data_IF_917957150524
#
_entry.id   IF_917957150524
#
_cell.length_a   1.000
_cell.length_b   1.000
_cell.length_c   1.000
_cell.angle_alpha   90.00
_cell.angle_beta   90.00
_cell.angle_gamma   90.00
#
_symmetry.space_group_name_H-M   'P 1'
#
loop_
_entity.id
_entity.type
_entity.pdbx_description
1 polymer ?
#
# COMPACT_ATOMS: atom_id res chain seq x y z
N UNK A 1 24.22 54.57 27.90
CA UNK A 1 23.19 54.01 27.75
C UNK A 1 22.17 54.06 26.85
N UNK A 2 22.04 53.19 25.85
CA UNK A 2 20.73 53.13 24.96
C UNK A 2 20.65 51.70 24.31
N UNK A 3 20.34 50.22 24.67
CA UNK A 3 20.14 49.10 24.31
C UNK A 3 19.23 49.85 22.79
N UNK A 4 18.56 48.75 22.23
CA UNK A 4 17.81 48.45 20.99
C UNK A 4 18.43 47.98 19.52
N UNK A 5 18.48 46.78 18.68
CA UNK A 5 17.63 45.19 19.16
C UNK A 5 17.99 45.00 17.69
N UNK A 6 18.67 43.00 18.04
CA UNK A 6 18.36 42.01 17.18
C UNK A 6 17.07 42.40 16.02
N UNK A 7 17.27 42.70 14.65
CA UNK A 7 16.28 42.08 14.27
C UNK A 7 17.03 41.12 12.35
N UNK A 8 18.17 39.86 12.66
CA UNK A 8 18.10 39.03 11.84
C UNK A 8 16.69 38.71 10.53
N UNK A 9 16.14 39.05 9.76
CA UNK A 9 15.64 38.72 9.49
C UNK A 9 16.09 37.69 8.34
N UNK A 10 15.65 36.32 8.95
CA UNK A 10 15.42 35.04 8.25
C UNK A 10 14.20 35.20 7.24
N UNK A 11 14.31 35.39 6.40
CA UNK A 11 12.95 35.17 5.36
C UNK A 11 13.73 33.39 4.80
N UNK A 12 12.85 32.62 5.68
CA UNK A 12 12.72 31.49 5.38
C UNK A 12 11.72 31.74 3.94
N UNK A 13 11.95 31.85 3.26
CA UNK A 13 11.69 31.48 1.42
C UNK A 13 10.59 30.40 1.53
N UNK A 14 9.89 30.04 1.89
CA UNK A 14 8.51 29.30 1.72
C UNK A 14 8.12 29.11 0.34
N UNK A 15 9.41 28.23 -0.41
CA UNK A 15 8.77 28.32 -1.67
C UNK A 15 7.43 27.27 -2.00
N UNK A 16 6.61 28.53 -2.24
CA UNK A 16 4.99 28.13 -2.70
C UNK A 16 5.12 27.36 -3.94
N UNK A 17 5.24 26.23 -3.68
CA UNK A 17 5.56 25.14 -4.83
C UNK A 17 3.94 25.55 -5.77
N UNK A 18 4.15 25.71 -7.27
CA UNK A 18 3.43 25.76 -8.18
C UNK A 18 2.02 24.78 -8.35
N UNK A 19 0.95 24.67 -8.53
CA UNK A 19 0.11 23.85 -8.49
C UNK A 19 0.01 23.30 -9.95
N UNK A 20 0.01 22.01 -10.41
CA UNK A 20 0.30 21.16 -11.52
C UNK A 20 -1.24 21.16 -12.14
N UNK A 21 -1.47 21.33 -13.63
CA UNK A 21 -2.93 21.24 -14.37
C UNK A 21 -2.87 19.68 -14.56
N UNK A 22 -4.09 19.24 -14.57
CA UNK A 22 -5.10 17.89 -14.86
C UNK A 22 -3.75 16.92 -15.79
N UNK A 23 -3.85 17.59 -16.89
CA UNK A 23 -3.78 17.08 -18.76
C UNK A 23 -2.20 16.96 -18.58
N UNK A 24 -1.35 17.45 -17.46
CA UNK A 24 0.29 17.32 -17.65
C UNK A 24 0.44 16.37 -16.45
N UNK A 25 -0.67 15.83 -15.65
CA UNK A 25 -0.50 15.16 -15.00
C UNK A 25 -1.10 13.91 -15.71
N UNK A 26 -1.89 13.39 -16.37
CA UNK A 26 -2.30 12.13 -16.74
C UNK A 26 -1.17 11.96 -17.74
N UNK A 27 -0.43 12.97 -18.58
CA UNK A 27 0.78 12.69 -19.58
C UNK A 27 2.13 11.89 -18.42
N UNK A 28 2.11 11.98 -16.93
CA UNK A 28 3.36 11.54 -16.17
C UNK A 28 2.54 10.69 -15.17
N UNK A 29 1.25 10.38 -15.25
CA UNK A 29 0.93 9.08 -14.43
C UNK A 29 -0.18 8.30 -14.75
N UNK A 30 -0.18 7.06 -15.21
CA UNK A 30 -1.11 6.00 -15.71
C UNK A 30 -2.36 5.59 -14.65
N UNK A 31 -1.83 6.14 -13.89
CA UNK A 31 -2.93 6.05 -12.82
C UNK A 31 -4.18 7.08 -12.96
N UNK A 32 -3.19 8.51 -12.66
CA UNK A 32 -4.23 9.58 -13.02
C UNK A 32 -5.07 9.06 -13.93
N UNK A 33 -4.07 9.24 -15.09
CA UNK A 33 -4.88 8.82 -16.51
C UNK A 33 -5.93 8.15 -16.54
N UNK A 34 -5.63 6.77 -16.40
CA UNK A 34 -6.76 5.89 -15.64
C UNK A 34 -8.11 5.94 -15.12
N UNK A 35 -7.61 6.70 -13.90
CA UNK A 35 -8.73 7.62 -13.02
C UNK A 35 -9.25 9.02 -13.28
N UNK A 36 -8.47 9.26 -14.54
CA UNK A 36 -9.41 10.33 -14.64
C UNK A 36 -10.52 10.98 -15.46
N UNK A 37 -10.71 9.99 -16.44
CA UNK A 37 -12.36 10.16 -16.68
C UNK A 37 -13.24 9.83 -15.50
N UNK A 38 -12.76 8.76 -14.63
CA UNK A 38 -14.04 8.43 -13.34
C UNK A 38 -14.00 9.72 -12.35
N UNK A 39 -12.88 10.14 -12.34
CA UNK A 39 -12.92 11.93 -11.37
C UNK A 39 -13.18 12.88 -11.93
N UNK A 40 -12.78 13.00 -12.85
CA UNK A 40 -13.44 14.04 -14.13
C UNK A 40 -15.06 13.96 -13.90
N UNK A 41 -16.04 12.53 -14.16
CA UNK A 41 -17.05 12.28 -14.24
C UNK A 41 -17.63 12.50 -12.69
N UNK A 42 -16.88 12.79 -11.46
CA UNK A 42 -17.35 12.83 -10.32
C UNK A 42 -17.45 14.11 -9.45
N UNK A 43 -16.92 15.21 -10.49
CA UNK A 43 -16.57 16.55 -10.33
C UNK A 43 -15.42 16.60 -8.80
N UNK A 44 -14.42 15.43 -9.02
CA UNK A 44 -13.18 15.48 -7.95
C UNK A 44 -12.42 16.78 -8.00
N UNK A 45 -12.75 17.14 -6.43
CA UNK A 45 -12.01 18.57 -6.54
C UNK A 45 -10.86 18.08 -5.57
N UNK A 46 -10.57 16.75 -4.85
CA UNK A 46 -9.57 16.54 -3.94
C UNK A 46 -9.81 15.01 -3.69
N UNK A 47 -8.29 14.34 -3.90
CA UNK A 47 -7.99 13.11 -4.50
C UNK A 47 -6.70 12.37 -3.14
N UNK A 48 -6.44 11.38 -2.69
CA UNK A 48 -5.46 10.62 -1.50
C UNK A 48 -5.44 9.44 -2.23
N UNK A 49 -3.89 9.35 -3.14
CA UNK A 49 -3.19 7.86 -2.89
C UNK A 49 -1.91 7.60 -2.36
N UNK A 50 -1.35 6.38 -2.33
CA UNK A 50 -0.24 6.33 -1.58
C UNK A 50 0.61 6.56 -2.40
N UNK A 51 2.05 6.38 -2.46
CA UNK A 51 3.07 7.44 -3.27
C UNK A 51 4.37 6.32 -2.92
N UNK A 52 4.34 5.31 -2.42
CA UNK A 52 5.65 3.83 -2.61
C UNK A 52 4.34 2.87 -2.92
N UNK A 53 4.63 1.89 -3.89
CA UNK A 53 4.74 0.82 -4.49
C UNK A 53 4.35 -0.07 -3.42
N UNK A 54 4.73 -0.10 -2.71
CA UNK A 54 5.30 -1.06 -1.24
C UNK A 54 4.26 -0.88 -0.09
N UNK A 55 3.65 0.65 -0.20
CA UNK A 55 3.13 1.13 1.10
C UNK A 55 1.11 0.77 0.63
N UNK A 56 0.61 0.39 1.95
CA UNK A 56 -0.65 0.28 1.36
C UNK A 56 -1.71 1.36 1.36
N UNK A 57 -2.51 1.61 0.09
CA UNK A 57 -2.84 2.75 -0.79
C UNK A 57 -4.68 2.76 -0.28
N UNK A 58 -5.21 3.63 -0.12
CA UNK A 58 -6.68 3.75 -0.08
C UNK A 58 -6.79 4.96 -1.22
N UNK A 59 -7.64 4.70 -2.47
CA UNK A 59 -8.16 6.12 -3.07
C UNK A 59 -9.31 6.29 -2.59
N UNK A 60 -9.35 7.71 -2.37
CA UNK A 60 -10.30 8.72 -1.83
C UNK A 60 -10.34 9.79 -2.79
N UNK A 61 -11.83 9.96 -3.00
CA UNK A 61 -11.76 11.75 -3.96
C UNK A 61 -13.07 12.20 -3.07
N UNK A 62 -13.28 13.31 -3.05
CA UNK A 62 -14.41 14.24 -2.97
C UNK A 62 -14.37 15.48 -3.57
N UNK A 63 -15.60 16.04 -3.81
CA UNK A 63 -15.94 17.03 -4.46
C UNK A 63 -15.89 18.39 -4.08
N UNK A 64 -15.32 18.33 -2.51
CA UNK A 64 -14.81 19.67 -1.54
C UNK A 64 -13.81 19.82 -0.96
N UNK A 65 -12.55 20.61 -1.74
CA UNK A 65 -11.54 20.70 -1.28
C UNK A 65 -11.42 20.69 0.08
N UNK A 66 -11.61 21.54 1.12
CA UNK A 66 -11.34 21.38 2.49
C UNK A 66 -12.03 19.85 3.19
N UNK A 67 -12.30 19.12 2.01
CA UNK A 67 -12.41 17.47 3.02
C UNK A 67 -11.49 16.83 2.92
N UNK A 68 -9.81 16.93 2.69
CA UNK A 68 -8.81 16.54 2.41
C UNK A 68 -8.11 15.79 4.18
N UNK A 69 -8.21 17.11 4.85
CA UNK A 69 -7.29 16.70 6.10
C UNK A 69 -8.34 15.92 7.08
N UNK A 70 -9.68 16.06 6.52
CA UNK A 70 -10.81 14.56 7.39
C UNK A 70 -10.40 13.23 6.55
N UNK A 71 -10.00 13.34 5.36
CA UNK A 71 -9.90 12.12 5.04
C UNK A 71 -8.44 11.57 4.96
N UNK A 72 -6.89 12.63 5.28
CA UNK A 72 -5.98 12.33 5.54
C UNK A 72 -6.09 12.17 7.23
N UNK A 73 -7.07 12.60 7.96
CA UNK A 73 -6.87 11.82 9.07
C UNK A 73 -7.22 10.51 9.11
N UNK A 74 -8.83 10.34 9.08
CA UNK A 74 -9.30 9.14 8.34
C UNK A 74 -8.25 8.05 7.93
N UNK A 75 -7.72 8.05 7.40
CA UNK A 75 -7.00 7.36 6.01
C UNK A 75 -5.78 7.09 7.31
N UNK A 76 -4.88 8.06 7.82
CA UNK A 76 -4.02 7.50 8.97
C UNK A 76 -4.35 6.85 10.33
N UNK A 77 -5.67 7.01 10.39
CA UNK A 77 -6.27 6.14 11.43
C UNK A 77 -6.35 4.17 10.79
N UNK A 78 -6.83 4.60 9.95
CA UNK A 78 -7.49 3.14 8.89
C UNK A 78 -5.79 2.31 9.12
N UNK A 79 -5.20 2.96 8.15
CA UNK A 79 -3.79 2.67 7.55
C UNK A 79 -2.78 2.02 9.29
N UNK A 80 -2.93 2.77 10.43
CA UNK A 80 -2.27 2.02 11.51
C UNK A 80 -2.64 1.33 12.14
N UNK A 81 -4.49 1.42 11.94
CA UNK A 81 -5.16 0.48 12.75
C UNK A 81 -4.76 -1.01 11.85
N UNK A 82 -4.88 -1.39 10.41
CA UNK A 82 -4.64 -2.32 9.69
C UNK A 82 -3.26 -2.61 9.59
N UNK A 83 -2.20 -2.44 9.68
CA UNK A 83 -0.68 -2.70 9.67
C UNK A 83 -0.59 -2.78 11.20
N UNK A 84 -1.08 -2.34 12.19
CA UNK A 84 -1.28 -2.78 13.76
C UNK A 84 -1.88 -4.21 13.83
N UNK A 85 -2.99 -4.37 13.30
CA UNK A 85 -3.76 -5.54 13.61
C UNK A 85 -2.74 -7.22 12.72
N UNK A 86 -1.54 -7.05 11.95
CA UNK A 86 -0.93 -7.92 11.29
C UNK A 86 -0.10 -7.85 11.98
N UNK A 87 0.57 -7.03 12.75
CA UNK A 87 1.60 -6.81 13.53
C UNK A 87 3.22 -6.18 12.95
N UNK A 88 2.73 -5.22 11.95
CA UNK A 88 3.74 -4.54 12.12
C UNK A 88 4.17 -3.21 13.03
N UNK A 89 5.34 -2.93 13.21
CA UNK A 89 5.85 -2.08 14.19
C UNK A 89 5.39 -0.44 13.84
N UNK A 90 5.25 0.39 14.82
CA UNK A 90 5.24 1.74 14.72
C UNK A 90 5.92 2.47 13.37
N UNK A 91 7.47 2.25 13.65
CA UNK A 91 8.07 2.67 12.84
C UNK A 91 7.62 2.25 10.66
N UNK A 92 7.53 1.27 10.86
CA UNK A 92 6.75 0.48 9.27
C UNK A 92 5.60 1.38 9.13
N UNK A 93 4.61 1.81 10.16
CA UNK A 93 3.40 2.55 10.25
C UNK A 93 3.70 3.58 9.87
N UNK A 94 4.36 4.46 10.33
CA UNK A 94 4.80 5.93 10.25
C UNK A 94 4.90 5.94 8.87
N UNK A 95 6.41 5.51 8.86
CA UNK A 95 6.88 5.27 7.19
C UNK A 95 5.83 5.52 6.16
N UNK A 96 4.92 4.28 6.48
CA UNK A 96 3.90 4.05 5.17
C UNK A 96 3.08 5.47 5.25
N UNK A 97 2.43 6.13 6.79
CA UNK A 97 1.65 7.20 6.57
C UNK A 97 2.08 7.92 6.34
N UNK A 98 3.09 8.39 6.65
CA UNK A 98 4.48 9.86 5.78
C UNK A 98 4.07 9.85 4.05
N UNK A 99 4.40 8.14 3.61
CA UNK A 99 4.57 8.26 2.47
C UNK A 99 3.47 8.08 1.34
N UNK A 100 2.28 8.27 2.34
CA UNK A 100 1.01 7.70 1.58
C UNK A 100 0.37 9.44 1.81
N UNK A 101 -0.10 9.71 0.42
CA UNK A 101 -0.51 10.78 -0.66
C UNK A 101 -0.11 11.96 -1.69
N UNK A 102 -0.89 11.50 -2.50
CA UNK A 102 -0.59 12.93 -3.41
C UNK A 102 -2.51 14.01 -3.17
N UNK A 103 -2.32 15.10 -3.31
CA UNK A 103 -3.14 16.01 -3.02
C UNK A 103 -3.74 16.66 -4.02
N UNK A 104 -4.59 16.51 -4.72
CA UNK A 104 -5.14 17.08 -5.48
C UNK A 104 -6.16 18.49 -4.81
N UNK A 105 -6.05 19.54 -4.98
CA UNK A 105 -6.67 20.26 -4.85
C UNK A 105 -7.59 21.50 -5.51
N UNK A 106 -9.15 21.69 -6.02
CA UNK A 106 -9.45 22.61 -6.76
C UNK A 106 -9.26 21.92 -8.21
N UNK A 107 -8.97 20.52 -8.45
CA UNK A 107 -8.85 19.65 -10.12
C UNK A 107 -6.88 20.59 -9.88
N UNK A 108 -6.21 21.30 -9.17
CA UNK A 108 -4.94 21.31 -9.39
C UNK A 108 -3.92 20.34 -8.26
N UNK A 109 -2.93 19.63 -9.21
CA UNK A 109 -2.19 18.77 -7.78
C UNK A 109 -1.32 19.60 -7.31
N UNK A 110 -1.95 19.88 -5.77
CA UNK A 110 -0.25 20.60 -5.39
C UNK A 110 0.69 19.48 -5.27
N UNK A 111 2.30 20.17 -5.60
CA UNK A 111 3.49 19.47 -6.00
C UNK A 111 3.87 19.11 -4.65
N UNK A 112 3.68 17.82 -4.64
CA UNK A 112 4.07 16.66 -3.38
C UNK A 112 5.62 16.55 -3.87
N UNK A 113 6.85 15.91 -2.83
CA UNK A 113 7.90 15.76 -3.29
C UNK A 113 7.48 13.72 -3.97
N UNK A 114 7.03 13.61 -3.91
CA UNK A 114 6.26 12.06 -4.44
C UNK A 114 5.41 11.90 -5.32
N UNK A 115 4.96 12.89 -6.53
CA UNK A 115 4.36 12.61 -7.53
C UNK A 115 4.28 12.32 -8.99
N UNK A 116 5.43 11.67 -9.09
CA UNK A 116 5.80 10.39 -10.45
C UNK A 116 5.38 9.47 -10.49
N UNK A 117 5.37 8.11 -9.71
CA UNK A 117 4.70 7.15 -10.10
C UNK A 117 3.79 5.90 -9.25
N UNK A 118 2.56 5.92 -9.26
CA UNK A 118 2.08 4.63 -9.31
C UNK A 118 0.94 4.11 -9.07
N UNK A 119 -0.01 3.16 -10.15
CA UNK A 119 -0.83 2.60 -9.14
C UNK A 119 -0.57 0.86 -8.89
N UNK A 120 -0.84 0.15 -7.81
CA UNK A 120 -1.54 -0.95 -7.94
C UNK A 120 -1.50 -1.19 -6.34
N UNK A 121 -3.10 -1.69 -5.92
CA UNK A 121 -2.89 -1.98 -3.99
C UNK A 121 -2.86 -2.50 -3.38
N UNK A 122 -1.81 -2.40 -2.80
CA UNK A 122 -1.15 -2.88 -1.64
C UNK A 122 -2.04 -2.82 -0.49
N UNK A 123 -2.30 -4.08 -0.21
CA UNK A 123 -2.81 -4.63 1.94
C UNK A 123 -2.08 -4.93 2.38
N UNK A 124 -2.41 -4.61 3.74
CA UNK A 124 -1.12 -5.42 5.43
C UNK A 124 -1.79 -6.61 5.31
N UNK A 125 -0.74 -8.02 5.14
CA UNK A 125 -1.38 -9.08 5.49
C UNK A 125 -0.27 -9.64 6.44
N UNK A 126 -0.33 -11.28 6.59
CA UNK A 126 0.02 -11.94 7.30
C UNK A 126 0.57 -13.39 6.23
N UNK A 127 2.05 -13.59 6.23
CA UNK A 127 2.64 -14.54 5.74
C UNK A 127 2.73 -15.42 6.88
N UNK A 128 2.50 -16.89 6.19
CA UNK A 128 2.67 -17.74 7.65
C UNK A 128 3.68 -19.14 7.15
N UNK A 129 4.62 -19.40 7.00
CA UNK A 129 5.27 -20.58 6.20
C UNK A 129 5.62 -21.41 7.63
N UNK A 130 5.31 -23.17 6.97
CA UNK A 130 5.68 -24.20 7.70
C UNK A 130 6.89 -24.77 6.78
N UNK A 131 8.13 -25.23 7.56
CA UNK A 131 8.86 -26.17 7.25
C UNK A 131 8.44 -27.61 7.84
N UNK A 132 8.09 -28.51 6.74
CA UNK A 132 7.38 -29.65 6.64
C UNK A 132 8.68 -30.93 7.75
N UNK A 133 9.90 -30.23 7.82
CA UNK A 133 10.88 -31.25 8.06
C UNK A 133 10.87 -31.09 9.20
N UNK A 134 10.38 -29.91 10.10
CA UNK A 134 10.18 -29.86 11.59
C UNK A 134 9.29 -29.50 12.05
N UNK A 135 8.00 -29.12 11.38
CA UNK A 135 6.95 -29.07 11.61
C UNK A 135 6.78 -27.38 12.22
N UNK A 136 8.26 -26.81 12.28
CA UNK A 136 8.26 -25.02 12.31
C UNK A 136 7.46 -24.18 11.88
N UNK A 137 6.71 -22.79 12.84
CA UNK A 137 6.25 -22.13 11.97
C UNK A 137 6.35 -20.94 12.11
N UNK A 138 6.81 -19.83 10.86
CA UNK A 138 7.35 -18.70 11.16
C UNK A 138 6.41 -17.43 10.49
N UNK A 139 6.04 -16.66 10.89
CA UNK A 139 4.67 -16.07 11.31
C UNK A 139 5.38 -14.43 10.93
N UNK A 140 5.09 -13.39 9.90
CA UNK A 140 5.10 -12.16 9.61
C UNK A 140 4.70 -11.47 9.47
N UNK A 141 4.30 -10.63 9.17
CA UNK A 141 3.68 -9.23 8.53
C UNK A 141 4.19 -8.90 7.53
N UNK A 142 3.36 -8.49 6.31
CA UNK A 142 3.81 -8.15 4.91
C UNK A 142 2.71 -7.46 4.11
N UNK A 143 3.46 -6.88 3.45
CA UNK A 143 2.72 -5.45 2.37
C UNK A 143 2.58 -6.62 0.64
N UNK A 144 1.12 -6.52 0.47
CA UNK A 144 0.79 -7.69 -0.11
C UNK A 144 0.13 -6.77 -1.78
N UNK A 145 0.34 -7.09 -2.89
CA UNK A 145 0.07 -6.17 -4.13
C UNK A 145 -1.50 -7.30 -4.24
N UNK A 146 -2.44 -6.39 -4.02
CA UNK A 146 -3.88 -7.05 -4.55
C UNK A 146 -4.73 -6.70 -5.71
N UNK A 147 -3.72 -5.73 -6.62
CA UNK A 147 -4.24 -5.58 -7.93
C UNK A 147 -3.69 -5.61 -8.94
N UNK A 148 -3.30 -6.18 -10.14
CA UNK A 148 -2.41 -5.98 -11.21
C UNK A 148 -3.21 -6.21 -12.41
N UNK A 149 -3.64 -4.98 -12.70
CA UNK A 149 -5.04 -4.65 -13.74
C UNK A 149 -4.52 -5.85 -15.10
N UNK A 150 -3.54 -5.50 -15.51
CA UNK A 150 -3.19 -6.40 -16.91
C UNK A 150 -1.82 -7.97 -16.86
N UNK A 151 -1.30 -7.75 -15.72
CA UNK A 151 -0.33 -9.23 -15.92
C UNK A 151 -0.51 -9.36 -14.49
N UNK A 152 -0.70 -10.63 -13.99
CA UNK A 152 -1.39 -11.69 -13.06
C UNK A 152 0.07 -12.21 -12.23
N UNK A 153 0.51 -10.51 -11.92
CA UNK A 153 1.84 -10.40 -11.18
C UNK A 153 1.49 -10.20 -9.80
N UNK A 154 1.54 -10.16 -8.61
CA UNK A 154 1.40 -9.68 -7.38
C UNK A 154 2.87 -9.94 -6.90
N UNK A 155 2.96 -8.66 -6.06
CA UNK A 155 4.26 -8.31 -5.22
C UNK A 155 3.96 -8.85 -3.70
N UNK A 156 4.68 -9.80 -2.79
CA UNK A 156 4.77 -9.52 -1.47
C UNK A 156 6.21 -8.97 -0.94
N UNK A 157 5.91 -7.69 -0.12
CA UNK A 157 7.08 -7.17 0.67
C UNK A 157 7.07 -7.60 1.97
N UNK A 158 8.37 -7.67 2.78
CA UNK A 158 8.72 -7.58 4.23
C UNK A 158 8.53 -6.40 4.68
N UNK A 159 8.39 -6.45 5.69
CA UNK A 159 8.26 -5.25 7.10
C UNK A 159 9.38 -4.22 7.20
N UNK A 160 11.08 -4.50 6.12
CA UNK A 160 11.45 -3.95 5.45
C UNK A 160 11.59 -3.22 4.21
N UNK A 161 10.34 -3.42 3.92
CA UNK A 161 9.70 -2.98 2.45
C UNK A 161 10.88 -3.70 1.34
N UNK A 162 11.61 -4.70 1.30
CA UNK A 162 12.14 -5.69 0.70
C UNK A 162 11.74 -6.41 0.20
N UNK A 163 10.79 -6.60 -1.25
CA UNK A 163 10.20 -7.73 -1.88
C UNK A 163 10.64 -9.20 -1.41
N UNK A 164 9.92 -9.91 -0.90
CA UNK A 164 10.21 -11.15 -0.54
C UNK A 164 9.80 -12.44 -1.61
N UNK A 165 8.56 -12.04 -2.11
CA UNK A 165 8.07 -13.08 -2.86
C UNK A 165 7.61 -11.89 -4.31
N UNK A 166 7.28 -12.86 -5.01
CA UNK A 166 6.60 -12.43 -6.66
C UNK A 166 5.79 -13.74 -7.09
N UNK A 167 4.48 -13.22 -7.07
CA UNK A 167 3.49 -14.40 -7.58
C UNK A 167 3.18 -14.12 -9.18
N UNK A 168 3.09 -15.13 -10.19
CA UNK A 168 3.06 -15.56 -11.15
C UNK A 168 1.64 -16.33 -11.39
N UNK A 169 0.92 -15.92 -12.71
CA UNK A 169 -0.24 -17.15 -13.25
C UNK A 169 -2.00 -17.25 -12.60
N UNK A 170 -2.55 -18.10 -13.70
CA UNK A 170 -4.12 -17.75 -12.91
C UNK A 170 -4.35 -18.11 -11.35
N UNK A 171 -5.08 -17.43 -11.07
CA UNK A 171 -5.78 -17.95 -9.72
C UNK A 171 -6.07 -19.28 -9.04
N UNK A 172 -6.34 -19.84 -10.00
CA UNK A 172 -6.32 -21.88 -9.71
C UNK A 172 -4.77 -22.42 -9.85
N UNK A 173 -3.73 -21.99 -10.54
CA UNK A 173 -2.36 -22.09 -10.69
C UNK A 173 -1.31 -21.58 -10.54
N UNK A 174 -1.46 -20.54 -9.11
CA UNK A 174 -0.48 -19.44 -8.95
C UNK A 174 1.19 -20.34 -9.04
N UNK A 175 2.25 -19.61 -9.17
CA UNK A 175 3.71 -19.76 -9.34
C UNK A 175 4.06 -18.54 -7.82
N UNK A 176 4.57 -19.04 -7.16
CA UNK A 176 5.23 -18.13 -5.75
C UNK A 176 7.14 -18.55 -6.35
N UNK A 177 7.41 -17.41 -6.73
CA UNK A 177 8.91 -17.35 -6.57
C UNK A 177 9.15 -16.34 -4.97
N UNK A 178 9.57 -17.00 -3.66
CA UNK A 178 9.79 -16.26 -2.64
C UNK A 178 11.30 -16.70 -2.27
N UNK A 179 11.97 -15.50 -2.39
CA UNK A 179 13.26 -15.10 -1.74
C UNK A 179 13.65 -16.27 -0.41
N UNK A 180 14.62 -17.56 -0.37
CA UNK A 180 14.94 -18.59 0.77
C UNK A 180 14.01 -19.39 0.99
N UNK A 181 12.53 -19.62 -0.03
CA UNK A 181 11.97 -20.55 -0.41
C UNK A 181 11.52 -21.46 -1.54
N UNK A 182 12.11 -20.70 -2.39
CA UNK A 182 12.09 -21.60 -4.02
C UNK A 182 11.05 -20.98 -4.75
N UNK A 183 10.47 -22.13 -5.53
CA UNK A 183 9.42 -21.68 -6.13
C UNK A 183 8.68 -23.17 -5.43
N UNK A 184 7.20 -22.12 -5.16
CA UNK A 184 6.21 -22.63 -4.52
C UNK A 184 4.82 -22.92 -5.85
N UNK A 185 3.85 -23.75 -5.79
CA UNK A 185 2.90 -23.61 -6.56
C UNK A 185 1.31 -23.93 -5.69
N UNK A 186 0.06 -22.94 -5.74
CA UNK A 186 -0.98 -23.37 -5.75
C UNK A 186 -2.38 -22.04 -5.66
N UNK A 187 -2.71 -21.80 -4.47
CA UNK A 187 -3.81 -20.77 -5.43
C UNK A 187 -4.34 -19.98 -5.12
N UNK A 188 -4.75 -18.92 -5.17
CA UNK A 188 -5.74 -17.52 -4.51
C UNK A 188 -7.15 -17.46 -4.37
N UNK A 189 -7.75 -17.50 -3.31
CA UNK A 189 -8.79 -16.96 -3.46
C UNK A 189 -9.19 -15.86 -2.61
N UNK A 190 -10.20 -15.30 -3.22
CA UNK A 190 -10.77 -13.80 -2.74
C UNK A 190 -11.96 -13.42 -2.52
N UNK A 191 -12.30 -13.35 -1.04
CA UNK A 191 -13.72 -13.19 -0.33
C UNK A 191 -14.45 -11.71 -0.19
N UNK A 192 -15.61 -12.02 -0.58
CA UNK A 192 -16.23 -10.53 -0.79
C UNK A 192 -15.81 -9.72 0.76
N UNK A 193 -15.79 -8.16 0.05
CA UNK A 193 -14.65 -7.25 1.05
C UNK A 193 -13.30 -7.29 1.20
N UNK A 194 -12.40 -7.67 -0.07
CA UNK A 194 -11.51 -7.56 -0.51
C UNK A 194 -10.42 -8.29 0.61
N UNK A 195 -11.09 -9.34 0.92
CA UNK A 195 -10.26 -10.21 2.08
C UNK A 195 -9.58 -11.60 1.13
N UNK A 196 -8.45 -11.52 1.37
CA UNK A 196 -8.05 -13.06 0.53
C UNK A 196 -7.09 -13.84 1.00
N UNK A 197 -7.12 -15.32 0.62
CA UNK A 197 -5.66 -16.18 0.93
C UNK A 197 -5.44 -17.02 0.13
N UNK A 198 -4.11 -16.63 -0.03
CA UNK A 198 -3.05 -17.33 -1.19
C UNK A 198 -2.39 -18.42 -0.44
N UNK A 199 -2.68 -19.89 -0.64
CA UNK A 199 -1.88 -20.71 -0.50
C UNK A 199 -1.16 -21.53 -1.39
N UNK A 200 0.17 -21.66 -0.80
CA UNK A 200 1.15 -22.41 -1.75
C UNK A 200 1.75 -23.53 -0.98
N UNK A 201 2.52 -24.15 -2.24
CA UNK A 201 3.32 -25.71 -1.19
C UNK A 201 4.51 -25.66 -2.19
N UNK A 202 5.62 -26.39 -1.91
CA UNK A 202 6.53 -27.15 -2.38
C UNK A 202 6.60 -28.54 -1.52
N UNK A 203 7.51 -29.11 -1.62
CA UNK A 203 8.37 -30.02 -1.28
C UNK A 203 9.08 -30.29 0.15
N UNK A 204 9.19 -29.05 0.31
CA UNK A 204 9.67 -28.94 2.16
C UNK A 204 8.58 -27.92 2.74
N UNK A 205 8.18 -27.01 2.40
CA UNK A 205 7.62 -25.57 2.71
C UNK A 205 5.77 -25.57 2.35
N UNK A 206 5.08 -24.89 3.09
CA UNK A 206 3.68 -24.50 3.20
C UNK A 206 3.62 -23.12 3.34
N UNK A 207 3.43 -22.27 3.05
CA UNK A 207 2.96 -21.23 2.52
C UNK A 207 1.84 -20.34 2.50
N UNK A 208 1.19 -19.85 3.47
CA UNK A 208 -0.10 -18.98 3.27
C UNK A 208 -0.06 -17.56 3.98
N UNK A 209 -0.79 -16.58 2.50
CA UNK A 209 -0.34 -15.60 2.78
C UNK A 209 -2.39 -14.76 3.03
N UNK A 210 -2.39 -14.54 4.32
CA UNK A 210 -4.21 -13.73 4.73
C UNK A 210 -3.83 -12.04 4.70
N UNK A 211 -4.52 -11.88 3.81
CA UNK A 211 -4.64 -10.30 3.58
C UNK A 211 -6.52 -9.68 4.15
N UNK A 212 -6.09 -8.88 5.20
CA UNK A 212 -7.50 -8.17 5.91
C UNK A 212 -7.62 -9.37 7.20
N UNK A 213 -6.88 -10.07 7.10
CA UNK A 213 -6.85 -11.36 8.50
C UNK A 213 -6.45 -10.63 9.66
N UNK A 214 -6.74 -10.75 10.92
CA UNK A 214 -6.21 -10.85 12.35
C UNK A 214 -5.08 -11.88 12.08
N UNK A 215 -4.18 -11.58 13.13
CA UNK A 215 -3.30 -12.62 13.37
C UNK A 215 -4.09 -13.85 13.75
N UNK A 216 -5.00 -13.81 14.91
CA UNK A 216 -5.39 -15.27 15.44
C UNK A 216 -6.26 -15.85 14.49
N UNK A 217 -7.12 -15.16 13.59
CA UNK A 217 -7.29 -16.01 12.63
C UNK A 217 -6.22 -16.62 11.46
N UNK A 218 -5.61 -16.10 11.09
CA UNK A 218 -4.42 -16.45 10.16
C UNK A 218 -3.92 -18.07 10.64
N UNK A 219 -3.41 -17.89 11.93
CA UNK A 219 -2.70 -18.97 12.72
C UNK A 219 -3.83 -20.17 13.18
N UNK A 220 -4.96 -19.83 13.26
CA UNK A 220 -6.30 -20.77 13.68
C UNK A 220 -6.36 -21.13 12.77
N UNK A 221 -6.26 -20.66 11.30
CA UNK A 221 -7.20 -21.64 9.95
C UNK A 221 -5.85 -22.07 9.30
N UNK A 222 -4.68 -21.58 9.19
CA UNK A 222 -3.50 -21.82 8.65
C UNK A 222 -3.10 -23.63 8.18
N UNK A 223 -3.71 -24.48 9.53
CA UNK A 223 -3.14 -25.60 9.65
C UNK A 223 -4.31 -26.06 8.27
N UNK A 224 -5.58 -26.06 8.43
CA UNK A 224 -7.03 -26.56 7.79
C UNK A 224 -6.58 -26.14 6.63
N UNK A 225 -5.49 -25.21 5.62
CA UNK A 225 -5.24 -25.53 4.24
C UNK A 225 -4.49 -26.38 3.73
N UNK A 226 -3.83 -27.46 4.20
CA UNK A 226 -2.70 -28.59 3.77
C UNK A 226 -3.09 -29.59 3.96
#
# INVERSE_FOLDING_TARGET
MKKILLSAALCLAATTAAATDWDVLQAKSQLINREANFLKSKNASSVYASTKAYCPSTFWWSGRPSAKDNAKRGFRRQISREMENVGFSQAVIDHCVDNSGFLLENSTLRQHPKNDRYTDYVKPGIMIVRDKSTGTKTIAPVLFETNSFTDRVWQVFGANFAKICTLRGPADALKLNCNGYGELRGTFSNTANGRSTTVMRNTRYDLAIFVRRSRSYATRNFDALF
#
